data_IF_169684062806
#
_entry.id   IF_169684062806
#
_cell.length_a   1.000
_cell.length_b   1.000
_cell.length_c   1.000
_cell.angle_alpha   90.00
_cell.angle_beta   90.00
_cell.angle_gamma   90.00
#
_symmetry.space_group_name_H-M   'P 1'
#
loop_
_entity.id
_entity.type
_entity.pdbx_description
1 polymer ?
#
# COMPACT_ATOMS: atom_id res chain seq x y z
N UNK A 1 9.23 -10.50 -13.76
CA UNK A 1 9.83 -10.33 -12.23
C UNK A 1 11.48 -10.02 -12.17
N UNK A 2 12.41 -10.28 -13.29
CA UNK A 2 13.42 -10.51 -13.22
C UNK A 2 14.59 -9.32 -14.18
N UNK A 3 13.45 -9.12 -14.87
CA UNK A 3 13.88 -7.62 -15.57
C UNK A 3 14.49 -6.17 -14.78
N UNK A 4 15.79 -5.95 -14.84
CA UNK A 4 16.74 -5.29 -14.90
C UNK A 4 16.08 -3.45 -14.95
N UNK A 5 15.97 -2.56 -14.26
CA UNK A 5 15.53 -1.39 -14.19
C UNK A 5 16.49 -0.73 -13.69
N UNK A 6 17.04 0.12 -14.65
CA UNK A 6 17.65 1.32 -14.57
C UNK A 6 16.97 2.60 -14.19
N UNK A 7 17.16 3.51 -12.93
CA UNK A 7 16.69 4.81 -11.91
C UNK A 7 17.66 5.92 -13.29
N UNK A 8 16.58 7.03 -14.08
CA UNK A 8 17.12 7.57 -14.93
C UNK A 8 15.97 9.23 -14.08
N UNK A 9 16.84 10.15 -14.98
CA UNK A 9 16.67 11.59 -14.16
C UNK A 9 14.88 11.61 -14.56
N UNK A 10 14.35 11.31 -15.42
CA UNK A 10 13.24 10.79 -15.96
C UNK A 10 11.92 10.32 -14.38
N UNK A 11 12.84 9.49 -13.61
CA UNK A 11 12.38 9.34 -12.32
C UNK A 11 12.08 10.13 -11.14
N UNK A 12 13.02 11.03 -11.78
CA UNK A 12 13.06 12.04 -10.33
C UNK A 12 11.93 13.05 -10.18
N UNK A 13 11.45 13.24 -9.19
CA UNK A 13 10.30 13.90 -8.91
C UNK A 13 10.58 15.31 -8.60
N UNK A 14 10.19 16.06 -9.83
CA UNK A 14 10.56 17.79 -9.73
C UNK A 14 9.40 18.49 -9.77
N UNK A 15 8.14 17.99 -9.19
CA UNK A 15 6.65 18.54 -8.44
C UNK A 15 7.02 18.83 -7.33
N UNK A 16 6.98 17.86 -6.44
CA UNK A 16 6.93 18.19 -4.97
C UNK A 16 8.38 18.06 -4.13
N UNK A 17 9.46 17.59 -5.04
CA UNK A 17 10.88 17.65 -4.65
C UNK A 17 11.20 16.32 -3.72
N UNK A 18 10.25 15.31 -3.62
CA UNK A 18 10.58 14.49 -3.05
C UNK A 18 11.84 13.49 -2.80
N UNK A 19 12.37 13.49 -1.73
CA UNK A 19 13.76 12.71 -1.84
C UNK A 19 13.72 11.16 -1.79
N UNK A 20 14.74 10.79 -2.54
CA UNK A 20 15.07 9.04 -2.69
C UNK A 20 16.53 8.81 -2.31
N UNK A 21 16.76 7.45 -2.05
CA UNK A 21 17.72 6.86 -1.91
C UNK A 21 18.39 5.88 -3.22
N UNK A 22 17.52 6.19 -4.00
CA UNK A 22 17.82 5.71 -5.69
C UNK A 22 17.81 6.14 -6.60
N UNK A 23 19.83 6.38 -6.39
CA UNK A 23 20.67 7.47 -7.09
C UNK A 23 20.23 7.39 -8.83
N UNK A 24 20.33 8.15 -9.30
CA UNK A 24 20.54 8.11 -11.03
C UNK A 24 21.56 6.88 -11.29
N UNK A 25 21.30 5.66 -11.86
CA UNK A 25 21.84 5.00 -12.60
C UNK A 25 21.56 3.87 -11.68
N UNK A 26 21.15 3.52 -10.58
CA UNK A 26 20.72 2.71 -10.17
C UNK A 26 19.97 1.34 -10.91
N UNK A 27 20.63 0.14 -10.44
CA UNK A 27 19.93 -0.51 -11.24
C UNK A 27 19.07 -1.80 -10.30
N UNK A 28 18.03 -2.27 -9.86
CA UNK A 28 17.37 -3.04 -9.10
C UNK A 28 16.64 -3.90 -10.21
N UNK A 29 16.02 -4.78 -10.09
CA UNK A 29 15.29 -5.91 -10.73
C UNK A 29 13.89 -5.37 -10.39
N UNK A 30 12.93 -5.57 -11.11
CA UNK A 30 11.67 -5.52 -11.51
C UNK A 30 10.67 -5.84 -9.74
N UNK A 31 11.54 -7.01 -9.12
CA UNK A 31 10.83 -7.22 -7.92
C UNK A 31 10.98 -6.80 -7.23
N UNK A 32 12.69 -6.11 -6.94
CA UNK A 32 13.41 -5.37 -5.84
C UNK A 32 12.30 -3.58 -6.04
N UNK A 33 11.98 -3.43 -7.08
CA UNK A 33 11.24 -2.13 -7.45
C UNK A 33 9.85 -2.33 -6.72
N UNK A 34 9.30 -3.00 -6.86
CA UNK A 34 7.73 -3.16 -6.56
C UNK A 34 8.00 -3.25 -5.21
N UNK A 35 9.03 -4.14 -4.85
CA UNK A 35 8.48 -3.98 -3.15
C UNK A 35 9.44 -2.78 -2.47
N UNK A 36 10.14 -2.37 -2.94
CA UNK A 36 10.58 -0.68 -2.35
C UNK A 36 9.18 -0.18 -2.56
N UNK A 37 8.59 0.46 -3.70
CA UNK A 37 6.91 1.08 -4.11
C UNK A 37 6.02 0.40 -3.53
N UNK A 38 6.32 -1.24 -2.90
CA UNK A 38 4.78 -1.42 -1.87
C UNK A 38 4.88 -0.96 -0.69
N UNK A 39 6.46 -1.66 -0.11
CA UNK A 39 6.88 -1.59 1.36
C UNK A 39 6.82 -0.12 1.99
N UNK A 40 8.26 0.49 1.16
CA UNK A 40 8.39 2.25 1.56
C UNK A 40 8.10 3.02 1.22
N UNK A 41 6.83 3.00 0.02
CA UNK A 41 6.29 4.03 -0.96
C UNK A 41 7.56 5.06 -1.53
N UNK A 42 8.65 3.99 -1.80
CA UNK A 42 9.55 4.57 -2.72
C UNK A 42 9.50 5.11 -4.29
N UNK A 43 9.42 6.93 -4.51
CA UNK A 43 8.75 7.00 -5.45
C UNK A 43 9.34 6.78 -6.89
N UNK A 44 10.97 7.11 -6.56
CA UNK A 44 11.33 6.36 -7.97
C UNK A 44 11.35 5.04 -8.48
N UNK A 45 10.97 4.33 -7.74
CA UNK A 45 10.95 2.84 -8.11
C UNK A 45 9.64 2.78 -8.74
N UNK A 46 8.56 3.73 -8.00
CA UNK A 46 7.50 3.26 -8.59
C UNK A 46 7.12 4.18 -9.76
N UNK A 47 7.79 5.76 -10.07
CA UNK A 47 8.32 5.74 -11.55
C UNK A 47 8.93 5.28 -12.63
N UNK A 48 9.52 4.67 -11.99
CA UNK A 48 10.85 3.89 -12.73
C UNK A 48 9.56 2.66 -13.43
N UNK A 49 8.54 1.83 -12.50
CA UNK A 49 8.19 0.58 -12.62
C UNK A 49 6.99 1.05 -13.82
N UNK A 50 6.43 2.49 -13.79
CA UNK A 50 5.24 3.26 -14.97
C UNK A 50 6.36 3.68 -16.06
N UNK A 51 7.16 4.05 -16.18
CA UNK A 51 8.09 4.75 -16.97
C UNK A 51 8.58 3.51 -18.07
N UNK A 52 9.19 2.36 -17.17
CA UNK A 52 9.49 0.29 -17.85
C UNK A 52 8.23 -0.48 -18.29
N UNK A 53 6.89 0.26 -18.34
CA UNK A 53 5.74 -0.44 -18.80
C UNK A 53 5.78 -0.52 -20.37
N UNK A 54 5.29 -1.85 -20.58
CA UNK A 54 5.25 -1.93 -22.36
C UNK A 54 4.36 -0.90 -23.03
N UNK A 55 5.01 -0.04 -24.00
CA UNK A 55 4.15 1.32 -24.21
C UNK A 55 4.51 2.63 -23.49
N UNK A 56 5.36 2.32 -22.31
CA UNK A 56 5.68 3.87 -21.77
C UNK A 56 4.82 4.33 -20.41
N UNK A 57 5.12 5.35 -19.63
CA UNK A 57 4.17 5.68 -18.68
C UNK A 57 2.65 6.15 -18.95
N UNK A 58 2.28 6.89 -20.17
CA UNK A 58 1.29 7.12 -20.45
C UNK A 58 0.12 6.20 -20.76
N UNK A 59 1.15 4.76 -21.31
CA UNK A 59 0.12 3.57 -21.14
C UNK A 59 -0.35 2.80 -20.55
N UNK A 60 1.16 3.15 -19.46
CA UNK A 60 0.45 2.76 -17.32
C UNK A 60 -0.37 3.31 -16.63
N UNK A 61 -0.23 4.50 -16.96
CA UNK A 61 -1.49 5.33 -16.23
C UNK A 61 -2.62 5.00 -17.34
N UNK A 62 -2.51 4.84 -18.53
CA UNK A 62 -4.18 4.63 -19.20
C UNK A 62 -4.53 2.99 -18.33
N UNK A 63 -3.65 2.19 -18.48
CA UNK A 63 -4.02 0.73 -17.78
C UNK A 63 -4.23 0.83 -16.53
N UNK A 64 -3.70 1.94 -15.41
CA UNK A 64 -4.18 2.16 -13.91
C UNK A 64 -5.42 2.26 -14.20
N UNK A 65 -6.40 3.26 -14.94
CA UNK A 65 -7.27 3.73 -15.02
C UNK A 65 -8.47 2.76 -15.70
N UNK A 66 -7.89 2.15 -16.93
CA UNK A 66 -9.29 0.67 -17.28
C UNK A 66 -8.84 -0.06 -16.25
N UNK A 67 -7.89 -0.46 -15.39
CA UNK A 67 -8.32 -1.05 -14.40
C UNK A 67 -8.83 -0.37 -13.04
N UNK A 68 -9.15 0.27 -12.78
CA UNK A 68 -9.78 1.32 -11.84
C UNK A 68 -11.47 1.14 -12.42
N UNK A 69 -11.59 1.30 -13.34
CA UNK A 69 -13.28 1.33 -14.04
C UNK A 69 -13.90 -0.48 -13.96
N UNK A 70 -12.22 -0.95 -14.33
CA UNK A 70 -12.90 -2.60 -14.39
C UNK A 70 -13.27 -3.21 -13.05
N UNK A 71 -12.53 -2.23 -11.67
CA UNK A 71 -13.41 -2.82 -10.66
C UNK A 71 -14.36 -1.99 -10.01
N UNK A 72 -15.01 -0.86 -10.77
CA UNK A 72 -15.97 0.10 -10.42
C UNK A 72 -16.10 0.99 -9.64
N UNK A 73 -14.24 1.55 -9.49
CA UNK A 73 -13.72 2.31 -8.97
C UNK A 73 -14.02 3.74 -9.13
N UNK A 74 -15.20 4.68 -9.11
CA UNK A 74 -15.69 5.26 -10.05
C UNK A 74 -15.61 7.09 -9.57
N UNK A 75 -14.99 6.89 -8.58
CA UNK A 75 -14.34 8.34 -7.85
C UNK A 75 -12.98 8.58 -8.05
N UNK A 76 -12.28 7.01 -8.74
CA UNK A 76 -10.66 7.15 -8.88
C UNK A 76 -10.47 7.88 -10.28
N UNK A 77 -9.55 8.40 -10.37
CA UNK A 77 -8.21 8.93 -11.32
C UNK A 77 -7.03 9.09 -10.96
N UNK A 78 -6.63 8.52 -11.76
CA UNK A 78 -4.95 8.67 -11.90
C UNK A 78 -4.00 9.36 -12.81
N UNK A 79 -2.88 10.26 -12.84
CA UNK A 79 -2.75 10.63 -13.52
C UNK A 79 -1.07 10.17 -13.84
N UNK A 80 -0.75 9.66 -12.73
CA UNK A 80 1.10 9.02 -12.46
C UNK A 80 0.85 8.41 -11.15
N UNK A 81 2.12 7.15 -11.28
CA UNK A 81 2.16 6.07 -10.53
C UNK A 81 2.53 6.26 -8.82
N UNK A 82 2.86 7.35 -8.66
CA UNK A 82 3.83 7.65 -7.72
C UNK A 82 2.60 8.47 -6.49
N UNK A 83 1.62 9.19 -6.59
CA UNK A 83 1.00 9.69 -5.66
C UNK A 83 1.30 10.90 -5.23
N UNK A 84 2.19 11.60 -5.96
CA UNK A 84 2.86 12.60 -5.59
C UNK A 84 1.52 13.78 -6.30
N UNK A 85 0.82 13.44 -7.71
CA UNK A 85 0.00 15.03 -7.68
C UNK A 85 -1.28 14.75 -7.28
N UNK A 86 -1.11 16.12 -6.89
CA UNK A 86 -2.81 15.98 -6.20
C UNK A 86 -4.07 15.91 -7.23
N UNK A 87 -3.70 15.57 -8.81
CA UNK A 87 -4.49 15.37 -9.80
C UNK A 87 -4.82 13.83 -9.73
N UNK A 88 -3.76 12.63 -8.89
CA UNK A 88 -3.88 11.68 -8.56
C UNK A 88 -5.59 11.76 -7.23
N UNK A 89 -6.62 11.30 -7.85
CA UNK A 89 -7.90 11.55 -6.65
C UNK A 89 -8.83 9.41 -6.61
N UNK A 90 -9.26 9.43 -5.54
CA UNK A 90 -9.75 8.19 -4.94
C UNK A 90 -10.89 8.72 -3.72
N UNK A 91 -11.95 7.71 -3.56
CA UNK A 91 -12.48 7.44 -2.47
C UNK A 91 -12.21 6.64 -1.91
N UNK A 92 -12.57 6.40 -0.42
CA UNK A 92 -12.49 5.60 0.83
C UNK A 92 -12.63 4.20 0.01
N UNK A 93 -13.95 4.00 -0.37
CA UNK A 93 -14.90 3.09 -0.75
C UNK A 93 -13.82 2.69 -2.10
N UNK A 94 -13.66 3.18 -3.09
CA UNK A 94 -12.70 2.84 -4.37
C UNK A 94 -11.74 2.08 -3.83
N UNK A 95 -10.81 2.69 -3.05
CA UNK A 95 -9.40 2.12 -2.31
C UNK A 95 -9.75 1.05 -1.44
N UNK A 96 -11.34 0.86 -0.87
CA UNK A 96 -11.25 -0.80 -0.16
C UNK A 96 -11.73 -1.66 -1.36
N UNK A 97 -12.26 -1.16 -2.37
CA UNK A 97 -12.43 -2.53 -3.13
C UNK A 97 -11.20 -2.41 -4.03
N UNK A 98 -10.54 -1.26 -4.05
CA UNK A 98 -8.87 -2.16 -4.66
C UNK A 98 -7.82 -2.70 -3.64
N UNK A 99 -8.14 -2.26 -2.34
CA UNK A 99 -7.04 -3.26 -1.61
C UNK A 99 -7.95 -4.51 -1.49
N UNK A 100 -9.33 -5.14 -1.41
CA UNK A 100 -9.59 -5.85 -1.30
C UNK A 100 -9.50 -7.16 -2.64
N UNK A 101 -8.94 -6.60 -3.41
CA UNK A 101 -8.90 -6.74 -4.77
C UNK A 101 -7.21 -7.50 -4.51
N UNK A 102 -6.29 -6.46 -4.30
CA UNK A 102 -4.96 -6.77 -4.31
C UNK A 102 -4.85 -7.92 -3.14
N UNK A 103 -5.19 -7.67 -1.95
CA UNK A 103 -4.91 -8.61 -1.03
C UNK A 103 -5.29 -10.40 -1.47
N UNK A 104 -5.81 -10.59 -2.79
CA UNK A 104 -5.45 -11.89 -3.26
C UNK A 104 -4.45 -12.37 -4.10
N UNK A 105 -3.59 -11.11 -4.38
CA UNK A 105 -2.19 -11.55 -4.64
C UNK A 105 -1.40 -11.48 -3.45
N UNK A 106 -0.47 -12.93 -3.29
CA UNK A 106 0.29 -13.05 -2.69
C UNK A 106 2.09 -12.52 -2.59
N UNK A 107 2.01 -11.87 -3.70
CA UNK A 107 3.45 -10.85 -3.93
C UNK A 107 2.79 -9.57 -3.41
N UNK A 108 1.77 -9.54 -3.75
CA UNK A 108 1.44 -7.76 -3.25
C UNK A 108 0.97 -8.04 -1.50
N UNK A 109 1.05 -8.77 -1.02
CA UNK A 109 0.75 -9.25 0.67
C UNK A 109 2.20 -9.36 1.18
N UNK A 110 3.13 -10.40 0.51
CA UNK A 110 4.14 -10.30 0.95
C UNK A 110 5.40 -9.12 1.35
N UNK A 111 5.62 -8.42 -0.75
CA UNK A 111 5.50 -6.92 -0.27
C UNK A 111 5.26 -6.12 0.39
N UNK A 112 4.22 -5.96 0.71
CA UNK A 112 3.43 -4.22 1.82
C UNK A 112 3.67 -4.74 2.84
N UNK A 113 3.83 -6.26 3.29
CA UNK A 113 3.74 -6.43 4.72
C UNK A 113 5.21 -6.78 5.10
N UNK A 114 6.07 -6.91 4.04
CA UNK A 114 7.72 -6.52 4.59
C UNK A 114 7.94 -5.64 5.89
N UNK A 115 8.60 -6.23 6.98
CA UNK A 115 9.18 -4.74 8.08
C UNK A 115 10.45 -4.17 7.22
N UNK A 116 10.97 -4.52 6.51
CA UNK A 116 12.17 -3.83 5.77
C UNK A 116 12.82 -4.64 4.85
N UNK A 117 13.85 -4.21 4.05
CA UNK A 117 14.45 -4.93 2.78
C UNK A 117 15.77 -4.22 2.59
N UNK A 118 17.15 -4.95 2.30
CA UNK A 118 18.19 -4.66 1.68
C UNK A 118 18.55 -4.66 0.33
N UNK A 119 18.88 -3.49 -0.36
CA UNK A 119 19.24 -3.53 -1.42
C UNK A 119 20.56 -3.54 -1.52
N UNK A 120 21.63 -3.65 -2.42
CA UNK A 120 23.05 -4.24 -3.22
C UNK A 120 22.90 -2.90 -4.22
N UNK A 121 23.38 -1.90 -3.92
CA UNK A 121 24.02 -0.85 -5.09
C UNK A 121 25.21 -0.32 -5.31
N UNK A 122 25.74 -1.29 -5.93
CA UNK A 122 27.35 -1.11 -6.51
C UNK A 122 28.37 -1.90 -5.19
N UNK A 123 28.89 -0.82 -4.42
CA UNK A 123 29.48 -1.23 -3.30
C UNK A 123 28.99 -0.69 -1.99
N UNK A 124 27.67 -0.79 -1.94
CA UNK A 124 27.07 0.16 -0.93
C UNK A 124 25.67 -0.71 -0.48
N UNK A 125 25.27 -1.24 0.39
CA UNK A 125 23.60 -1.66 1.24
C UNK A 125 22.84 -0.36 1.62
N UNK A 126 21.16 0.04 0.70
CA UNK A 126 20.63 0.13 0.94
C UNK A 126 19.48 -0.15 2.24
N UNK A 127 19.83 0.15 2.99
CA UNK A 127 18.56 -0.16 4.20
C UNK A 127 17.00 0.38 4.06
N UNK A 128 15.89 -0.67 3.47
CA UNK A 128 14.40 -0.22 3.56
C UNK A 128 13.73 -0.22 4.15
N UNK A 129 12.79 0.22 5.62
CA UNK A 129 11.90 -0.19 5.94
C UNK A 129 10.36 0.17 5.83
N UNK A 130 9.53 -0.59 6.36
CA UNK A 130 8.19 -0.36 6.14
C UNK A 130 7.62 1.06 6.53
N UNK A 131 6.87 1.62 5.91
CA UNK A 131 6.31 3.11 6.32
C UNK A 131 5.28 3.32 7.15
N UNK A 132 4.42 2.11 7.00
CA UNK A 132 3.38 1.20 7.95
C UNK A 132 4.07 0.98 9.12
N UNK A 133 4.19 1.85 10.67
CA UNK A 133 4.70 1.13 11.66
C UNK A 133 4.27 0.09 12.38
N UNK A 134 2.90 -0.08 11.88
CA UNK A 134 2.05 -0.97 12.52
C UNK A 134 2.80 -2.26 11.99
N UNK A 135 3.20 -2.70 10.93
CA UNK A 135 3.49 -4.07 10.52
C UNK A 135 4.65 -4.53 11.31
N UNK A 136 5.20 -3.74 12.15
CA UNK A 136 6.21 -4.69 13.28
C UNK A 136 5.66 -4.82 14.63
N UNK A 137 4.33 -4.06 14.66
CA UNK A 137 3.74 -4.57 15.85
C UNK A 137 3.00 -6.04 16.09
N UNK A 138 3.53 -7.19 16.54
CA UNK A 138 2.99 -8.37 16.57
C UNK A 138 1.77 -8.36 17.05
N UNK A 139 0.77 -7.19 17.27
CA UNK A 139 -0.42 -7.28 18.21
C UNK A 139 -1.19 -7.38 16.80
N UNK A 140 -0.82 -6.52 15.80
CA UNK A 140 -1.23 -6.68 14.07
C UNK A 140 -1.19 -7.61 13.41
N UNK A 141 -2.35 -8.40 12.75
CA UNK A 141 -2.13 -9.54 12.00
C UNK A 141 -2.99 -7.99 10.61
N UNK A 142 -1.42 -7.90 9.42
CA UNK A 142 -1.71 -6.87 8.45
C UNK A 142 -1.35 -7.73 7.53
N UNK A 143 -2.48 -7.96 6.67
CA UNK A 143 -2.46 -8.88 5.29
C UNK A 143 -1.50 -8.20 3.53
N UNK A 144 -2.69 -6.53 3.96
CA UNK A 144 -1.80 -5.45 2.83
C UNK A 144 -1.87 -4.10 3.57
N UNK A 145 -1.05 -3.65 3.27
CA UNK A 145 -0.53 -1.94 3.34
C UNK A 145 -0.49 -1.00 2.24
N UNK A 146 -0.64 0.21 2.27
CA UNK A 146 -0.25 1.17 1.97
C UNK A 146 -0.46 2.55 2.56
N UNK A 147 0.72 3.17 2.70
CA UNK A 147 0.75 4.77 3.23
C UNK A 147 1.33 6.17 2.41
N UNK A 148 0.52 6.64 2.80
CA UNK A 148 0.37 8.34 1.57
C UNK A 148 0.57 9.01 2.67
N UNK A 149 1.28 10.42 1.55
CA UNK A 149 1.64 11.81 2.35
C UNK A 149 2.15 12.91 1.10
N UNK A 150 1.12 13.50 1.01
CA UNK A 150 1.26 14.92 0.53
C UNK A 150 0.47 15.93 1.10
N UNK A 151 1.34 17.42 0.99
CA UNK A 151 0.59 18.35 1.62
C UNK A 151 -0.82 18.51 1.55
N UNK A 152 -1.25 18.45 0.17
CA UNK A 152 -2.47 18.76 -0.16
C UNK A 152 -3.77 17.54 0.35
N UNK A 153 -3.21 16.15 0.05
CA UNK A 153 -3.99 15.00 0.74
C UNK A 153 -3.88 14.49 2.12
N UNK A 154 -3.02 15.34 3.12
CA UNK A 154 -2.70 14.93 4.76
C UNK A 154 -1.89 13.39 3.92
N UNK A 155 -2.40 12.85 5.40
CA UNK A 155 -1.47 11.72 5.91
C UNK A 155 -2.57 10.45 5.44
N UNK A 156 -2.46 9.26 4.36
CA UNK A 156 -3.24 8.26 4.38
C UNK A 156 -2.41 7.17 4.83
N UNK A 157 -3.59 6.14 5.18
CA UNK A 157 -3.06 4.75 5.14
C UNK A 157 -4.51 4.28 4.84
N UNK A 158 -4.17 3.11 3.96
CA UNK A 158 -5.21 1.95 3.54
C UNK A 158 -4.70 0.42 4.28
N UNK A 159 -5.37 -0.16 4.84
CA UNK A 159 -4.78 -1.71 4.87
C UNK A 159 -5.98 -2.98 5.34
N UNK A 160 -5.70 -3.99 4.70
CA UNK A 160 -6.59 -5.06 5.43
C UNK A 160 -5.77 -5.57 6.34
N UNK A 161 -6.41 -5.84 7.75
CA UNK A 161 -6.18 -6.71 9.05
C UNK A 161 -7.25 -7.14 9.45
N UNK A 162 -6.82 -8.34 10.23
CA UNK A 162 -7.30 -9.51 11.24
C UNK A 162 -7.87 -8.79 12.42
N UNK A 163 -9.12 -8.29 13.03
CA UNK A 163 -8.91 -8.09 14.54
C UNK A 163 -10.34 -8.69 15.02
N UNK A 164 -10.11 -9.22 16.00
CA UNK A 164 -10.88 -10.23 16.70
C UNK A 164 -11.98 -11.51 16.33
N UNK A 165 -10.86 -12.01 15.58
CA UNK A 165 -11.43 -13.17 14.09
C UNK A 165 -12.08 -12.41 12.86
N UNK A 166 -12.23 -11.08 12.51
CA UNK A 166 -12.67 -10.29 11.46
C UNK A 166 -11.52 -10.18 10.50
N UNK A 167 -11.73 -10.04 9.43
CA UNK A 167 -11.12 -9.39 7.95
C UNK A 167 -11.94 -8.07 7.86
N UNK A 168 -11.58 -6.87 8.15
CA UNK A 168 -11.15 -5.64 8.31
C UNK A 168 -10.38 -4.91 6.83
N UNK A 169 -10.82 -3.92 6.38
CA UNK A 169 -9.99 -2.85 5.14
C UNK A 169 -10.64 -1.95 5.95
N UNK A 170 -9.59 -1.13 6.55
CA UNK A 170 -9.23 -0.07 6.55
C UNK A 170 -9.00 1.32 6.22
N UNK A 171 -9.74 2.36 5.54
CA UNK A 171 -9.13 3.25 5.06
C UNK A 171 -9.32 5.15 5.70
N UNK A 172 -8.10 5.58 5.77
CA UNK A 172 -8.32 6.55 6.59
C UNK A 172 -7.19 7.86 5.60
N UNK A 173 -8.09 8.90 5.42
CA UNK A 173 -7.95 9.88 4.35
C UNK A 173 -7.59 11.02 4.99
N UNK A 174 -6.61 11.99 4.71
CA UNK A 174 -6.42 13.45 5.08
C UNK A 174 -6.21 13.60 6.83
N UNK A 175 -5.41 12.30 7.03
CA UNK A 175 -5.46 12.56 8.76
C UNK A 175 -4.38 13.48 9.18
N UNK A 176 -4.47 14.70 9.98
CA UNK A 176 -3.54 15.87 9.89
C UNK A 176 -2.24 15.47 10.89
N UNK A 177 -1.97 14.26 11.53
CA UNK A 177 -0.67 14.85 12.32
C UNK A 177 -0.01 13.23 11.94
N UNK A 178 1.72 13.18 12.35
CA UNK A 178 2.23 11.92 11.71
C UNK A 178 2.09 10.79 12.35
N UNK A 179 1.13 10.41 13.69
CA UNK A 179 0.84 9.55 14.44
C UNK A 179 -0.54 9.36 14.64
N UNK A 180 -1.26 10.46 13.55
CA UNK A 180 -2.71 10.34 13.69
C UNK A 180 -3.39 9.27 13.28
N UNK A 181 -3.14 9.13 11.64
CA UNK A 181 -3.53 7.67 11.23
C UNK A 181 -3.23 5.97 12.26
N UNK A 182 -2.50 5.92 12.81
CA UNK A 182 -2.08 5.02 13.54
C UNK A 182 -2.74 4.99 15.01
N UNK A 183 -3.09 6.19 15.80
CA UNK A 183 -3.83 6.66 16.46
C UNK A 183 -5.59 6.07 16.22
N UNK A 184 -5.69 6.27 14.98
CA UNK A 184 -7.06 5.94 14.26
C UNK A 184 -7.25 4.71 14.24
N UNK A 185 -6.60 4.11 13.57
CA UNK A 185 -6.30 2.42 13.55
C UNK A 185 -6.61 2.08 15.12
N UNK A 186 -5.75 2.17 16.00
CA UNK A 186 -5.98 1.42 16.62
C UNK A 186 -7.24 1.70 17.93
N UNK A 187 -7.96 3.39 17.69
CA UNK A 187 -9.26 3.30 17.86
C UNK A 187 -10.50 2.70 17.21
N UNK A 188 -10.26 2.54 16.03
CA UNK A 188 -10.89 1.43 15.33
C UNK A 188 -10.61 0.10 15.70
N UNK A 189 -9.44 -0.27 15.87
CA UNK A 189 -9.38 -1.61 16.51
C UNK A 189 -10.27 -1.73 17.98
N UNK A 190 -10.12 -0.87 19.11
CA UNK A 190 -10.59 -1.02 20.27
C UNK A 190 -12.34 -1.17 20.27
N UNK A 191 -12.74 -0.39 19.06
CA UNK A 191 -13.67 -0.13 19.21
C UNK A 191 -14.85 -1.49 18.13
N UNK A 192 -13.92 -2.27 17.43
CA UNK A 192 -14.25 -3.39 16.84
C UNK A 192 -14.20 -4.55 18.23
N UNK A 193 -13.53 -4.73 19.06
CA UNK A 193 -12.84 -5.40 20.13
C UNK A 193 -14.12 -5.46 21.11
N UNK A 194 -14.28 -3.59 21.42
CA UNK A 194 -15.56 -4.13 22.31
C UNK A 194 -17.31 -4.70 21.40
N UNK A 195 -17.23 -4.12 20.66
CA UNK A 195 -18.22 -4.93 19.92
C UNK A 195 -17.98 -6.12 19.66
N UNK A 196 -17.31 -6.96 19.73
CA UNK A 196 -17.59 -8.82 19.89
C UNK A 196 -17.33 -8.89 21.67
N UNK A 197 -17.02 -8.18 22.45
CA UNK A 197 -16.97 -8.52 23.66
C UNK A 197 -18.63 -8.54 24.24
N UNK A 198 -19.47 -7.44 23.27
CA UNK A 198 -20.76 -7.29 24.11
C UNK A 198 -21.64 -8.02 23.15
N UNK A 199 -21.08 -8.44 21.92
CA UNK A 199 -22.02 -9.60 20.89
C UNK A 199 -21.26 -10.62 21.05
N UNK A 200 -20.83 -11.57 22.04
CA UNK A 200 -20.47 -12.88 21.54
C UNK A 200 -21.42 -13.75 20.57
N UNK A 201 -21.11 -14.21 19.34
CA UNK A 201 -21.65 -14.83 18.87
C UNK A 201 -21.97 -16.09 19.41
N UNK A 202 -23.18 -16.67 19.60
CA UNK A 202 -23.67 -18.00 20.02
C UNK A 202 -23.23 -19.11 19.06
N UNK A 203 -21.85 -19.30 19.02
CA UNK A 203 -21.45 -20.76 18.24
C UNK A 203 -22.14 -21.86 19.04
N UNK A 204 -23.55 -21.83 17.93
CA UNK A 204 -24.20 -23.18 17.72
C UNK A 204 -23.51 -24.53 18.35
N UNK A 205 -23.28 -25.06 19.87
CA UNK A 205 -23.43 -26.60 19.96
C UNK A 205 -24.21 -27.35 18.73
N UNK A 206 -24.09 -27.68 18.05
CA UNK A 206 -25.03 -28.69 17.00
C UNK A 206 -24.56 -29.97 17.89
N UNK A 207 -25.08 -30.53 19.02
CA UNK A 207 -25.12 -32.15 19.62
C UNK A 207 -26.14 -32.94 19.03
N UNK A 208 -25.42 -33.70 17.91
CA UNK A 208 -25.96 -34.66 17.54
C UNK A 208 -25.89 -35.68 18.13
N UNK A 209 -27.29 -35.54 18.20
CA UNK A 209 -28.17 -37.29 19.32
C UNK A 209 -28.13 -37.99 17.95
N UNK A 210 -27.30 -39.07 18.71
CA UNK A 210 -27.68 -40.43 17.99
C UNK A 210 -28.64 -41.20 18.41
N UNK A 211 -29.30 -41.66 17.56
CA UNK A 211 -30.40 -43.27 17.83
C UNK A 211 -30.11 -44.19 18.63
#
# INVERSE_FOLDING_TARGET
>A
MDEAITITEEDIDTEKGSRSRLVVGTTLSRREMLHLALMSSENRAANALGRTYPGGLKSFVTQMNVKARLLGMTDTRYVEPTGLSSLNQSSARDLAVLVNVAHSDPVLREFSTSPGYEVAVGQKTLQYNNTNLLVKNPNWDIGLQKTGYISEAGRCLVMQTQIAGRKLIMVFLDSAGKLSRIGDAVRVRNWVESMATMHPSVAGTVAARKS
#
